data_IF_755493415015
#
_entry.id   IF_755493415015
#
_cell.length_a   1.000
_cell.length_b   1.000
_cell.length_c   1.000
_cell.angle_alpha   90.00
_cell.angle_beta   90.00
_cell.angle_gamma   90.00
#
_symmetry.space_group_name_H-M   'P 1'
#
loop_
_entity.id
_entity.type
_entity.pdbx_description
1 polymer ?
#
# COMPACT_ATOMS: atom_id res chain seq x y z
N UNK A 1 2.24 4.94 -18.54
CA UNK A 1 2.24 4.02 -17.33
C UNK A 1 1.91 2.33 -17.37
N UNK A 2 3.18 2.08 -16.09
CA UNK A 2 2.42 0.27 -16.20
C UNK A 2 2.06 0.24 -14.56
N UNK A 3 1.41 -1.00 -14.59
CA UNK A 3 0.83 -1.32 -13.04
C UNK A 3 0.68 -3.03 -13.00
N UNK A 4 0.96 -3.05 -11.61
CA UNK A 4 0.88 -4.37 -11.60
C UNK A 4 0.71 -4.46 -9.74
N UNK A 5 -0.21 -5.81 -9.58
CA UNK A 5 -0.07 -6.55 -8.18
C UNK A 5 0.95 -6.55 -7.26
N UNK A 6 1.18 -6.45 -6.43
CA UNK A 6 2.44 -6.30 -5.40
C UNK A 6 2.41 -7.57 -4.44
N UNK A 7 0.98 -8.62 -4.46
CA UNK A 7 0.95 -9.68 -4.11
C UNK A 7 -0.70 -10.26 -3.66
N UNK A 8 -0.91 -11.12 -3.10
CA UNK A 8 -1.97 -11.74 -2.77
C UNK A 8 -2.56 -10.35 -1.87
N UNK A 9 -3.97 -9.71 -2.01
CA UNK A 9 -5.04 -9.42 -1.53
C UNK A 9 -5.27 -9.55 -0.10
N UNK A 10 -5.07 -8.28 0.68
CA UNK A 10 -5.46 -8.74 2.41
C UNK A 10 -6.59 -8.32 2.94
N UNK A 11 -7.06 -9.25 3.56
CA UNK A 11 -8.54 -9.12 4.43
C UNK A 11 -8.65 -8.09 4.66
N UNK A 12 -9.49 -6.84 5.12
CA UNK A 12 -9.49 -5.99 6.53
C UNK A 12 -10.55 -5.82 6.70
N UNK A 13 -11.03 -5.18 8.08
CA UNK A 13 -12.61 -4.71 8.36
C UNK A 13 -13.48 -3.74 7.39
N UNK A 14 -12.57 -3.12 6.31
CA UNK A 14 -12.61 -2.30 5.70
C UNK A 14 -13.23 -2.43 4.08
N UNK A 15 -12.79 -4.06 3.48
CA UNK A 15 -12.48 -4.88 2.39
C UNK A 15 -11.38 -5.17 2.29
N UNK A 16 -11.16 -5.79 1.03
CA UNK A 16 -9.58 -6.34 0.02
C UNK A 16 -9.01 -4.89 -0.10
N UNK A 17 -7.76 -4.81 0.70
CA UNK A 17 -6.50 -4.11 1.10
C UNK A 17 -5.72 -5.13 -0.41
N UNK A 18 -5.61 -3.89 -1.33
CA UNK A 18 -4.49 -4.51 -2.58
C UNK A 18 -3.45 -3.45 -2.80
N UNK A 19 -2.25 -3.78 -2.51
CA UNK A 19 -1.24 -3.27 -2.86
C UNK A 19 -0.82 -3.56 -4.20
N UNK A 20 -0.27 -2.50 -5.25
CA UNK A 20 -0.37 -2.10 -6.20
C UNK A 20 1.43 -1.20 -6.36
N UNK A 21 2.36 -2.10 -7.62
CA UNK A 21 3.07 -0.74 -8.08
C UNK A 21 2.87 -0.11 -9.32
N UNK A 22 3.30 0.94 -9.57
CA UNK A 22 3.07 2.07 -10.38
C UNK A 22 4.39 2.56 -10.81
N UNK A 23 4.59 2.62 -12.02
CA UNK A 23 5.96 3.10 -12.93
C UNK A 23 5.53 4.61 -13.46
N UNK A 24 6.04 5.23 -13.07
CA UNK A 24 6.29 6.77 -13.36
C UNK A 24 7.08 7.41 -14.05
N UNK A 25 7.26 8.55 -14.44
CA UNK A 25 8.29 8.86 -15.80
C UNK A 25 9.63 8.45 -14.88
N UNK A 26 10.69 8.21 -15.60
CA UNK A 26 12.20 8.01 -15.17
C UNK A 26 12.56 7.22 -14.58
N UNK A 27 10.98 6.06 -14.78
CA UNK A 27 11.41 4.60 -14.04
C UNK A 27 11.02 5.13 -12.82
N UNK A 28 10.51 5.55 -11.63
CA UNK A 28 10.34 5.82 -10.21
C UNK A 28 9.14 4.80 -10.41
N UNK A 29 9.64 3.67 -9.53
CA UNK A 29 8.41 2.61 -9.13
C UNK A 29 7.96 2.91 -7.63
N UNK A 30 6.86 3.41 -7.48
CA UNK A 30 6.02 3.74 -6.41
C UNK A 30 4.99 2.00 -5.95
N UNK A 31 4.62 2.12 -4.48
CA UNK A 31 3.48 1.44 -4.35
C UNK A 31 2.46 2.20 -3.84
N UNK A 32 1.20 1.88 -4.55
CA UNK A 32 -0.24 2.59 -3.72
C UNK A 32 -1.07 1.27 -3.50
N UNK A 33 -1.74 1.75 -2.83
CA UNK A 33 -3.15 1.00 -2.31
C UNK A 33 -4.34 1.12 -2.76
N UNK A 34 -5.57 0.18 -3.03
CA UNK A 34 -6.71 0.45 -3.24
C UNK A 34 -7.38 -0.54 -1.91
N UNK A 35 -8.48 -0.15 -1.68
CA UNK A 35 -9.51 -0.91 -1.09
C UNK A 35 -10.77 -1.86 -1.92
N UNK A 36 -10.98 -2.55 -2.24
CA UNK A 36 -11.64 -3.57 -2.95
C UNK A 36 -12.89 -3.83 -1.85
N UNK A 37 -14.32 -4.01 -2.19
CA UNK A 37 -15.60 -4.40 -1.93
C UNK A 37 -15.03 -6.15 -1.24
N UNK A 38 -15.48 -6.55 -0.09
CA UNK A 38 -15.14 -7.77 0.57
C UNK A 38 -15.83 -8.71 -0.27
N UNK A 39 -17.28 -7.90 -0.52
CA UNK A 39 -18.36 -9.84 -1.25
C UNK A 39 -18.25 -9.41 -2.52
N UNK A 40 -18.26 -8.58 -2.83
CA UNK A 40 -17.44 -7.96 -4.72
C UNK A 40 -16.34 -7.71 -4.90
N UNK A 41 -14.91 -7.93 -5.23
CA UNK A 41 -13.92 -7.52 -5.26
C UNK A 41 -13.57 -7.17 -7.09
N UNK A 42 -14.69 -7.31 -7.47
CA UNK A 42 -14.50 -6.50 -8.91
C UNK A 42 -14.96 -4.74 -8.69
N UNK A 43 -15.43 -4.29 -7.50
CA UNK A 43 -15.66 -3.06 -7.34
C UNK A 43 -14.82 -2.48 -6.18
N UNK A 44 -14.13 -1.56 -6.57
CA UNK A 44 -12.81 -0.23 -6.06
C UNK A 44 -13.46 0.62 -5.23
N UNK A 45 -13.67 0.51 -4.13
CA UNK A 45 -14.42 1.48 -2.97
C UNK A 45 -13.70 2.66 -2.56
N UNK A 46 -12.25 2.28 -2.28
CA UNK A 46 -11.48 3.20 -2.24
C UNK A 46 -10.17 3.09 -2.91
N UNK A 47 -9.22 4.24 -3.04
CA UNK A 47 -7.85 4.15 -3.54
C UNK A 47 -6.98 5.70 -2.63
N UNK A 48 -6.09 5.28 -2.65
CA UNK A 48 -5.29 6.01 -2.60
C UNK A 48 -5.03 7.48 -3.59
N UNK A 49 -4.44 8.21 -2.88
CA UNK A 49 -4.23 9.81 -4.36
C UNK A 49 -3.04 9.16 -4.56
N UNK A 50 -1.91 9.34 -3.32
CA UNK A 50 -0.58 9.47 -3.25
C UNK A 50 0.04 8.05 -3.19
N UNK A 51 0.97 7.97 -3.16
CA UNK A 51 1.84 6.47 -3.09
C UNK A 51 2.03 5.80 -1.55
N UNK A 52 2.07 5.03 -0.62
CA UNK A 52 2.19 4.65 0.28
C UNK A 52 3.57 4.41 0.84
N UNK A 53 4.38 3.82 -0.09
CA UNK A 53 5.86 4.26 -0.34
C UNK A 53 6.29 4.27 -1.91
N UNK A 54 7.55 5.41 -1.47
CA UNK A 54 8.09 5.86 -2.54
C UNK A 54 9.77 6.37 -2.10
N UNK A 55 10.65 5.81 -3.45
CA UNK A 55 11.94 5.95 -2.99
C UNK A 55 12.54 6.79 -2.03
N UNK A 56 12.91 7.21 -1.34
CA UNK A 56 13.66 8.07 -0.17
C UNK A 56 15.12 8.68 -1.16
N UNK A 57 15.85 9.37 -0.74
CA UNK A 57 17.03 10.21 -1.44
C UNK A 57 18.29 8.98 -0.79
N UNK A 58 17.83 7.84 -0.28
CA UNK A 58 19.23 7.04 0.29
C UNK A 58 18.63 5.64 -0.52
N UNK A 59 17.47 5.93 -0.84
CA UNK A 59 17.07 4.32 -1.79
C UNK A 59 17.17 4.17 -3.38
N UNK A 60 17.96 5.75 -3.62
CA UNK A 60 17.96 6.11 -5.46
C UNK A 60 19.19 5.44 -5.54
N UNK A 61 20.32 5.20 -5.09
CA UNK A 61 21.48 4.52 -5.01
C UNK A 61 21.58 2.86 -5.39
N UNK A 62 21.68 2.48 -6.60
CA UNK A 62 21.85 0.90 -7.06
C UNK A 62 21.51 0.40 -8.45
N UNK A 63 21.12 -0.50 -8.79
CA UNK A 63 21.38 -1.46 -9.52
C UNK A 63 20.19 -1.03 -11.08
N UNK A 64 19.02 -0.30 -10.22
CA UNK A 64 18.16 0.35 -11.08
C UNK A 64 17.65 1.62 -9.75
N UNK A 65 17.98 2.43 -10.04
CA UNK A 65 17.67 3.78 -9.23
C UNK A 65 15.84 4.26 -9.30
N UNK A 66 15.71 4.60 -7.86
CA UNK A 66 14.33 4.98 -7.77
C UNK A 66 13.25 3.50 -7.67
N UNK A 67 13.80 2.75 -6.96
CA UNK A 67 12.68 1.23 -7.53
C UNK A 67 12.57 1.00 -5.81
N UNK A 68 11.46 1.26 -5.56
CA UNK A 68 10.32 0.13 -4.55
C UNK A 68 9.70 -0.73 -4.90
N UNK A 69 9.71 -1.69 -5.03
CA UNK A 69 8.95 -3.34 -4.86
C UNK A 69 8.70 -3.82 -3.63
N UNK A 70 7.31 -4.40 -3.89
CA UNK A 70 6.76 -5.97 -2.87
C UNK A 70 6.11 -6.95 -3.75
N UNK A 71 6.53 -7.63 -2.68
CA UNK A 71 5.42 -9.38 -3.22
C UNK A 71 4.92 -10.03 -2.35
N UNK A 72 4.06 -9.09 -1.33
CA UNK A 72 3.30 -8.96 -0.35
C UNK A 72 3.52 -8.57 0.64
N UNK A 73 2.51 -8.54 1.56
CA UNK A 73 2.82 -7.57 2.90
C UNK A 73 1.44 -8.34 3.91
N UNK A 74 1.85 -8.02 5.32
CA UNK A 74 0.96 -9.24 6.19
C UNK A 74 0.39 -8.28 7.28
N UNK A 75 -0.65 -8.85 7.27
CA UNK A 75 -1.49 -8.11 8.08
C UNK A 75 -0.52 -8.94 9.84
N UNK A 76 -0.64 -7.32 10.57
CA UNK A 76 -0.37 -8.38 12.38
C UNK A 76 -1.57 -8.74 12.89
N UNK A 77 -1.36 -9.34 14.05
CA UNK A 77 -2.59 -9.89 15.00
C UNK A 77 -3.66 -8.87 15.26
N UNK A 78 -3.00 -7.46 15.58
CA UNK A 78 -4.09 -6.89 15.91
C UNK A 78 -5.04 -6.43 14.93
N UNK A 79 -5.01 -6.61 13.59
CA UNK A 79 -5.86 -6.21 12.61
C UNK A 79 -5.74 -5.10 12.20
N UNK A 80 -4.86 -4.11 12.05
CA UNK A 80 -4.66 -3.03 11.44
C UNK A 80 -3.09 -2.56 11.56
N UNK A 81 -2.20 -2.66 11.76
CA UNK A 81 -0.94 -2.93 10.96
C UNK A 81 -0.32 -3.92 9.99
N UNK A 82 -0.34 -3.48 8.77
CA UNK A 82 0.13 -3.89 7.82
C UNK A 82 1.92 -3.69 7.76
N UNK A 83 2.60 -4.41 7.87
CA UNK A 83 4.03 -5.03 7.73
C UNK A 83 4.58 -5.30 6.15
N UNK A 84 5.13 -4.19 5.87
CA UNK A 84 5.70 -4.15 4.14
C UNK A 84 6.87 -4.48 4.17
N UNK A 85 7.51 -5.70 3.74
CA UNK A 85 8.80 -6.64 3.30
C UNK A 85 8.81 -6.10 1.48
N UNK A 86 9.77 -5.31 1.45
CA UNK A 86 9.86 -4.47 0.24
C UNK A 86 11.64 -4.24 -0.02
N UNK A 87 11.81 -4.47 -1.52
CA UNK A 87 13.20 -4.33 -2.11
C UNK A 87 13.32 -2.85 -2.75
N UNK A 88 14.37 -2.45 -2.45
CA UNK A 88 15.13 -1.40 -2.86
C UNK A 88 16.02 -1.80 -3.66
N UNK A 89 16.10 -1.02 -5.23
CA UNK A 89 17.31 -0.79 -6.26
C UNK A 89 17.62 -2.49 -6.37
N UNK A 90 16.33 -2.94 -6.62
CA UNK A 90 16.73 -5.17 -6.74
C UNK A 90 17.52 -5.25 -6.33
N UNK A 91 18.31 -5.02 -5.08
CA UNK A 91 19.65 -5.29 -4.47
C UNK A 91 19.54 -5.39 -3.01
N UNK A 92 18.23 -5.35 -2.27
CA UNK A 92 18.32 -4.97 -0.76
C UNK A 92 16.83 -5.31 -0.83
N UNK A 93 16.61 -5.80 0.60
CA UNK A 93 15.02 -5.66 1.38
C UNK A 93 15.28 -5.05 2.59
N UNK A 94 14.13 -4.19 3.18
CA UNK A 94 13.70 -3.76 3.99
C UNK A 94 12.46 -3.63 4.52
N UNK A 95 11.63 -2.78 4.85
CA UNK A 95 10.45 -3.36 5.70
C UNK A 95 9.86 -1.99 6.41
N UNK A 96 8.67 -1.79 5.99
CA UNK A 96 7.82 -0.42 6.09
C UNK A 96 6.46 -1.06 6.92
N UNK A 97 5.68 -0.10 7.67
CA UNK A 97 4.85 -0.43 7.95
C UNK A 97 3.50 0.80 8.14
N UNK A 98 2.57 0.17 7.93
CA UNK A 98 1.32 1.46 8.01
C UNK A 98 0.38 0.73 8.55
N UNK A 99 -1.02 1.89 9.01
CA UNK A 99 -2.21 1.24 9.77
C UNK A 99 -3.45 1.28 8.09
N UNK A 100 -3.78 0.37 8.50
CA UNK A 100 -5.30 -0.06 8.06
C UNK A 100 -6.10 0.90 8.03
N UNK A 101 -6.46 1.53 9.25
CA UNK A 101 -7.42 2.58 9.38
C UNK A 101 -6.84 4.10 8.64
N UNK A 102 -5.39 4.79 8.65
CA UNK A 102 -5.05 5.65 8.71
C UNK A 102 -5.01 5.89 6.88
N UNK A 103 -4.79 4.41 6.37
CA UNK A 103 -5.32 3.88 4.64
C UNK A 103 -6.59 4.74 4.62
N UNK A 104 -7.49 3.85 5.21
CA UNK A 104 -8.86 4.16 4.90
C UNK A 104 -9.44 5.30 5.04
N UNK A 105 -8.98 6.12 6.05
CA UNK A 105 -8.63 7.76 6.46
C UNK A 105 -8.66 8.23 4.97
N UNK A 106 -7.25 7.63 4.05
CA UNK A 106 -6.84 8.45 3.32
C UNK A 106 -7.66 7.86 1.89
N UNK A 107 -8.70 7.42 1.76
CA UNK A 107 -9.30 6.56 1.09
C UNK A 107 -10.58 7.83 0.81
N UNK A 108 -10.82 8.42 2.16
CA UNK A 108 -12.34 8.83 2.49
C UNK A 108 -13.13 7.78 2.95
N UNK A 109 -13.03 6.07 3.54
CA UNK A 109 -14.01 5.61 3.49
C UNK A 109 -14.75 5.53 4.98
N UNK A 110 -13.66 6.34 6.21
CA UNK A 110 -14.04 6.57 7.24
C UNK A 110 -14.10 8.06 7.75
N UNK A 111 -14.75 8.82 8.47
CA UNK A 111 -14.40 10.35 8.60
C UNK A 111 -13.65 9.97 10.54
N UNK A 112 -13.03 10.56 10.65
CA UNK A 112 -12.18 10.73 11.79
C UNK A 112 -12.88 11.38 12.89
N UNK A 113 -13.75 12.12 12.72
CA UNK A 113 -14.67 13.03 13.08
C UNK A 113 -16.11 12.41 14.31
N UNK A 114 -16.44 11.29 12.98
CA UNK A 114 -17.40 10.53 13.80
C UNK A 114 -17.39 9.21 14.10
N UNK A 115 -16.40 8.82 14.13
CA UNK A 115 -15.76 7.03 14.15
C UNK A 115 -16.04 7.61 16.05
N UNK A 116 -14.48 8.12 16.54
CA UNK A 116 -14.30 8.59 17.52
C UNK A 116 -15.65 8.68 18.72
N UNK A 117 -16.63 9.15 18.22
CA UNK A 117 -17.83 9.12 19.05
C UNK A 117 -18.78 7.97 18.64
N UNK A 118 -17.87 6.73 18.90
CA UNK A 118 -18.91 5.27 18.32
C UNK A 118 -17.75 4.63 19.40
N UNK A 119 -16.65 4.98 19.76
CA UNK A 119 -16.20 4.19 20.69
C UNK A 119 -15.96 4.35 22.28
#
# INVERSE_FOLDING_TARGET
FKMGNCGSPIETKYGWLVLTHGVGPFRRYCIGAAMLDLNDPTQVIGRLKDPILQPNENEREGYVPNVVYTCGAMLAANGDTVIVPYATSDSSSDFASFSVDDVAIGMGLIDKRNDALKA
#
